data_IF_064450272756
#
_entry.id   IF_064450272756
#
_cell.length_a   1.000
_cell.length_b   1.000
_cell.length_c   1.000
_cell.angle_alpha   90.00
_cell.angle_beta   90.00
_cell.angle_gamma   90.00
#
_symmetry.space_group_name_H-M   'P 1'
#
loop_
_entity.id
_entity.type
_entity.pdbx_description
1 polymer ?
#
# COMPACT_ATOMS: atom_id res chain seq x y z
N UNK A 1 12.12 8.58 1.57
CA UNK A 1 11.89 7.57 1.99
C UNK A 1 10.66 6.30 1.79
N UNK A 2 10.89 4.99 1.41
CA UNK A 2 10.89 4.59 0.63
C UNK A 2 9.19 3.62 0.77
N UNK A 3 8.12 3.79 0.18
CA UNK A 3 7.06 3.41 0.20
C UNK A 3 6.42 2.09 -0.56
N UNK A 4 5.77 1.27 -0.31
CA UNK A 4 5.08 0.44 -1.23
C UNK A 4 3.46 0.88 -1.21
N UNK A 5 2.86 0.42 -1.81
CA UNK A 5 1.48 0.49 -2.42
C UNK A 5 0.80 -1.43 -1.17
N UNK A 6 -0.06 -1.28 -0.70
CA UNK A 6 -1.06 -2.17 0.32
C UNK A 6 -2.50 -2.21 -0.38
N UNK A 7 -3.13 -3.15 -0.93
CA UNK A 7 -4.65 -3.36 -1.69
C UNK A 7 -5.29 -4.20 -1.14
N UNK A 8 -6.77 -3.82 -0.97
CA UNK A 8 -7.78 -4.54 -0.21
C UNK A 8 -8.32 -5.44 -1.48
N UNK A 9 -8.48 -6.38 -1.12
CA UNK A 9 -8.76 -7.39 -1.92
C UNK A 9 -8.41 -8.35 -3.18
N UNK A 10 -8.70 -9.10 -4.36
CA UNK A 10 -8.21 -9.67 -5.15
C UNK A 10 -8.80 -8.98 -6.35
N UNK A 11 -6.93 -8.48 -7.37
CA UNK A 11 -7.49 -7.42 -8.19
C UNK A 11 -6.20 -7.99 -9.49
N UNK A 12 -6.76 -7.85 -10.81
CA UNK A 12 -6.07 -8.42 -11.51
C UNK A 12 -5.06 -7.63 -12.23
N UNK A 13 -3.74 -8.27 -12.32
CA UNK A 13 -1.85 -8.13 -12.41
C UNK A 13 -2.44 -6.44 -13.87
N UNK A 14 -3.51 -6.86 -14.97
CA UNK A 14 -3.38 -5.40 -16.08
C UNK A 14 -3.38 -4.25 -15.52
N UNK A 15 -4.48 -4.31 -14.31
CA UNK A 15 -4.94 -3.09 -13.56
C UNK A 15 -4.01 -2.20 -12.83
N UNK A 16 -2.87 -2.69 -12.94
CA UNK A 16 -1.34 -2.46 -12.34
C UNK A 16 -0.18 -1.86 -13.08
N UNK A 17 -0.44 -2.29 -14.46
CA UNK A 17 0.83 -1.77 -15.62
C UNK A 17 0.99 -1.01 -15.69
N UNK A 18 0.34 0.26 -15.23
CA UNK A 18 0.98 1.82 -15.39
C UNK A 18 1.90 1.64 -14.38
N UNK A 19 2.44 1.22 -13.24
CA UNK A 19 2.33 0.96 -11.67
C UNK A 19 4.17 1.15 -12.38
N UNK A 20 4.85 0.40 -13.88
CA UNK A 20 6.15 0.66 -14.06
C UNK A 20 6.25 1.78 -14.41
N UNK A 21 5.92 3.13 -14.64
CA UNK A 21 6.04 4.25 -14.88
C UNK A 21 6.50 4.87 -13.55
N UNK A 22 6.52 4.80 -12.21
CA UNK A 22 6.67 5.10 -10.92
C UNK A 22 8.07 4.01 -10.54
N UNK A 23 7.76 2.63 -10.49
CA UNK A 23 8.87 1.60 -10.23
C UNK A 23 9.25 1.07 -11.77
N UNK A 24 10.15 1.23 -12.07
CA UNK A 24 11.00 0.67 -13.28
C UNK A 24 11.15 -1.38 -13.25
N UNK A 25 11.12 -1.73 -11.60
CA UNK A 25 11.50 -3.31 -11.29
C UNK A 25 9.99 -3.99 -11.11
N UNK A 26 9.14 -3.13 -11.09
CA UNK A 26 7.62 -3.65 -10.83
C UNK A 26 7.39 -4.51 -12.51
N UNK A 27 6.90 -5.70 -12.21
CA UNK A 27 6.72 -6.31 -12.63
C UNK A 27 5.46 -7.17 -12.60
N UNK A 28 4.08 -6.54 -13.91
CA UNK A 28 3.01 -7.75 -13.49
C UNK A 28 3.12 -8.71 -13.93
N UNK A 29 2.69 -9.72 -13.80
CA UNK A 29 2.69 -11.04 -14.12
C UNK A 29 1.09 -11.77 -15.18
N UNK A 30 0.63 -11.63 -16.39
CA UNK A 30 -0.23 -12.02 -16.63
C UNK A 30 -1.15 -13.12 -16.11
N UNK A 31 -2.12 -12.89 -15.80
CA UNK A 31 -3.17 -14.06 -14.98
C UNK A 31 -2.90 -13.94 -13.17
N UNK A 32 -1.84 -13.44 -12.86
CA UNK A 32 -1.81 -13.57 -11.57
C UNK A 32 -2.71 -12.45 -10.92
N UNK A 33 -3.57 -12.66 -9.99
CA UNK A 33 -4.17 -11.60 -8.93
C UNK A 33 -2.94 -11.41 -7.73
N UNK A 34 -2.98 -10.14 -7.25
CA UNK A 34 -2.71 -9.13 -6.42
C UNK A 34 -3.67 -8.76 -5.14
N UNK A 35 -3.05 -8.77 -4.18
CA UNK A 35 -3.60 -8.47 -2.89
C UNK A 35 -2.67 -8.33 -1.72
N UNK A 36 -2.64 -7.86 -0.92
CA UNK A 36 -1.83 -6.99 -0.01
C UNK A 36 -0.78 -5.93 -0.68
N UNK A 37 0.86 -6.21 -0.18
CA UNK A 37 1.64 -5.06 -0.66
C UNK A 37 2.37 -6.05 -2.06
N UNK A 38 2.27 -4.85 -2.86
CA UNK A 38 2.32 -4.61 -4.48
C UNK A 38 3.75 -4.93 -4.82
N UNK A 39 5.01 -4.82 -3.49
CA UNK A 39 6.67 -4.60 -3.69
C UNK A 39 7.18 -3.88 -4.68
N UNK A 40 6.55 -2.81 -4.48
CA UNK A 40 7.22 -1.08 -4.89
C UNK A 40 8.13 -0.62 -4.09
N UNK A 41 9.40 -0.49 -4.59
CA UNK A 41 9.83 0.42 -4.44
C UNK A 41 10.39 2.28 -3.94
N UNK A 42 9.25 3.14 -4.39
CA UNK A 42 8.74 4.26 -4.80
C UNK A 42 9.45 5.45 -3.92
N UNK A 43 9.40 6.49 -4.01
CA UNK A 43 9.68 7.78 -3.20
C UNK A 43 8.44 8.08 -2.77
N UNK A 44 8.40 8.22 -1.32
CA UNK A 44 6.79 8.76 -0.67
C UNK A 44 6.15 9.72 -1.47
N UNK A 45 6.75 11.06 -1.60
CA UNK A 45 6.00 12.32 -2.69
C UNK A 45 5.32 11.71 -3.88
N UNK A 46 5.79 10.43 -4.65
CA UNK A 46 5.01 9.64 -5.86
C UNK A 46 4.00 8.84 -5.78
N UNK A 47 3.94 8.20 -4.30
CA UNK A 47 3.25 7.35 -3.90
C UNK A 47 1.46 8.18 -4.20
N UNK A 48 1.57 9.51 -3.27
CA UNK A 48 0.20 10.11 -3.80
C UNK A 48 -0.12 9.97 -5.14
N UNK A 49 0.51 9.96 -6.04
CA UNK A 49 0.12 9.61 -7.46
C UNK A 49 -0.76 8.53 -7.94
N UNK A 50 0.31 7.50 -7.10
CA UNK A 50 -0.60 6.10 -7.25
C UNK A 50 -1.28 5.66 -6.68
N UNK A 51 -1.66 6.34 -5.57
CA UNK A 51 -2.72 6.30 -4.73
C UNK A 51 -3.67 6.96 -5.16
N UNK A 52 -4.03 7.64 -5.05
CA UNK A 52 -4.98 8.28 -6.58
C UNK A 52 -5.30 7.83 -7.94
N UNK A 53 -4.34 7.65 -8.26
CA UNK A 53 -4.72 6.67 -9.19
C UNK A 53 -5.36 5.20 -9.40
N UNK A 54 -5.15 4.63 -8.69
CA UNK A 54 -5.57 3.36 -8.56
C UNK A 54 -6.84 3.70 -7.29
N UNK A 55 -6.99 4.30 -6.80
CA UNK A 55 -8.85 4.78 -6.18
C UNK A 55 -9.50 5.60 -7.55
N UNK A 56 -8.96 6.41 -8.13
CA UNK A 56 -9.58 6.53 -9.66
C UNK A 56 -10.38 5.27 -10.63
N UNK A 57 -9.74 3.84 -10.58
CA UNK A 57 -10.19 2.78 -11.27
C UNK A 57 -11.22 1.67 -9.58
N UNK A 58 -11.18 2.41 -8.90
CA UNK A 58 -12.21 2.00 -7.93
C UNK A 58 -11.41 0.62 -7.06
N UNK A 59 -10.07 0.80 -7.10
CA UNK A 59 -8.97 -0.12 -6.36
C UNK A 59 -9.25 0.28 -5.03
N UNK A 60 -9.10 0.00 -4.23
CA UNK A 60 -8.71 0.37 -2.42
C UNK A 60 -7.14 0.01 -2.44
N UNK A 61 -6.37 1.08 -1.77
CA UNK A 61 -5.07 1.25 -1.89
C UNK A 61 -4.70 1.77 -1.11
N UNK A 62 -3.69 1.73 -0.01
CA UNK A 62 -3.02 2.40 0.59
C UNK A 62 -1.23 2.56 0.36
N UNK A 63 -0.97 3.86 0.86
CA UNK A 63 0.61 3.83 0.47
C UNK A 63 1.19 3.42 2.17
N UNK A 64 2.29 2.19 2.10
CA UNK A 64 2.75 1.60 3.27
C UNK A 64 4.14 2.40 3.07
N UNK A 65 4.88 2.75 4.60
CA UNK A 65 6.57 2.49 4.53
C UNK A 65 6.94 1.36 3.77
N UNK A 66 8.40 0.73 3.59
CA UNK A 66 8.55 -0.33 2.69
C UNK A 66 9.14 -1.08 4.39
N UNK A 67 9.75 -0.88 5.19
CA UNK A 67 9.82 -1.28 6.27
C UNK A 67 8.55 -1.96 7.45
N UNK A 68 7.26 -1.64 7.02
CA UNK A 68 6.22 -2.72 7.02
C UNK A 68 5.88 -3.60 6.52
N UNK A 69 6.77 -3.59 4.35
CA UNK A 69 6.09 -4.98 4.20
C UNK A 69 7.02 -5.70 4.45
N UNK A 70 8.01 -5.57 5.19
CA UNK A 70 8.95 -6.56 5.86
C UNK A 70 8.44 -7.12 7.49
N UNK A 71 8.04 -6.75 7.78
CA UNK A 71 7.00 -6.91 9.11
C UNK A 71 6.13 -8.05 8.86
N UNK A 72 6.36 -9.66 8.53
CA UNK A 72 6.24 -10.22 8.48
C UNK A 72 5.19 -11.19 9.91
N UNK A 73 5.00 -10.80 10.85
CA UNK A 73 4.52 -11.41 11.73
C UNK A 73 3.67 -10.29 12.64
N UNK A 74 3.18 -9.45 12.01
CA UNK A 74 2.05 -8.92 12.51
C UNK A 74 0.51 -9.24 11.89
N UNK A 75 -0.19 -10.04 13.00
CA UNK A 75 -1.88 -10.31 12.82
C UNK A 75 -2.11 -9.14 12.52
N UNK A 76 -3.50 -9.15 11.95
CA UNK A 76 -4.41 -8.34 11.64
C UNK A 76 -4.61 -7.59 12.99
N UNK A 77 -5.37 -8.61 13.94
CA UNK A 77 -5.83 -7.55 14.77
C UNK A 77 -4.87 -6.76 15.86
N UNK A 78 -3.78 -7.44 15.74
CA UNK A 78 -2.68 -6.69 16.54
C UNK A 78 -2.40 -5.07 15.81
N UNK A 79 -2.23 -5.32 14.62
CA UNK A 79 -2.16 -3.90 13.53
C UNK A 79 -3.60 -3.51 13.63
N UNK A 80 -4.57 -3.71 13.98
CA UNK A 80 -6.04 -2.89 13.99
C UNK A 80 -5.76 -2.67 15.44
N UNK A 81 -5.81 -3.19 16.37
CA UNK A 81 -4.99 -2.68 17.85
C UNK A 81 -3.89 -1.31 17.99
N UNK A 82 -3.22 -1.49 17.54
CA UNK A 82 -1.91 -0.18 17.12
C UNK A 82 -2.38 0.49 16.40
N UNK A 83 -3.40 0.54 15.66
CA UNK A 83 -3.93 1.57 14.73
C UNK A 83 -4.96 3.09 15.57
N UNK A 84 -5.51 1.65 16.02
CA UNK A 84 -6.57 2.09 17.05
C UNK A 84 -6.02 3.37 17.95
N UNK A 85 -5.18 2.56 18.84
CA UNK A 85 -4.30 3.51 19.57
C UNK A 85 -3.60 4.47 19.46
N UNK A 86 -3.31 4.28 18.19
CA UNK A 86 -2.04 5.61 17.42
C UNK A 86 -3.49 6.51 17.18
N UNK A 87 -4.55 6.28 16.74
CA UNK A 87 -5.34 7.31 16.13
C UNK A 87 -5.94 8.03 17.33
N UNK A 88 -6.50 7.35 19.17
CA UNK A 88 -6.68 7.53 20.38
C UNK A 88 -5.66 8.75 20.56
N UNK A 89 -3.93 8.23 20.91
CA UNK A 89 -3.25 8.98 20.87
C UNK A 89 -3.27 10.41 20.52
N UNK A 90 -3.19 10.26 19.06
CA UNK A 90 -3.23 11.46 18.15
C UNK A 90 -4.24 12.58 18.79
N UNK A 91 -5.76 12.58 18.91
CA UNK A 91 -6.33 12.73 19.27
C UNK A 91 -6.47 14.02 20.63
N UNK A 92 -5.93 12.69 21.61
CA UNK A 92 -5.49 13.25 22.79
C UNK A 92 -4.18 13.74 22.43
N UNK A 93 -3.05 13.90 22.12
CA UNK A 93 -2.19 15.26 21.85
C UNK A 93 -2.95 16.57 20.97
N UNK A 94 -3.72 16.45 20.42
CA UNK A 94 -4.74 18.04 19.92
C UNK A 94 -5.77 18.61 20.85
N UNK A 95 -5.37 18.33 22.07
CA UNK A 95 -6.57 19.21 23.01
C UNK A 95 -5.35 19.40 24.16
#
# INVERSE_FOLDING_TARGET
MKCDAFVLGQHKGAEFGPLRIFDKNFVCMPGKKYSGYLGLNVERVKMVSIVTELKRKGIEVFSSPVRYRDVSNIEFEKAAAFAVDYARAKEALQK
#
